data_IF_646713511917
#
_entry.id   IF_646713511917
#
_cell.length_a   1.000
_cell.length_b   1.000
_cell.length_c   1.000
_cell.angle_alpha   90.00
_cell.angle_beta   90.00
_cell.angle_gamma   90.00
#
_symmetry.space_group_name_H-M   'P 1'
#
loop_
_entity.id
_entity.type
_entity.pdbx_description
1 polymer ?
#
# COMPACT_ATOMS: atom_id res chain seq x y z
N UNK A 1 25.94 -41.79 2.92
CA UNK A 1 25.82 -40.84 4.17
C UNK A 1 24.37 -40.70 3.47
N UNK A 2 23.50 -41.13 4.32
CA UNK A 2 21.67 -40.83 3.90
C UNK A 2 21.58 -39.46 3.60
N UNK A 3 20.97 -38.88 3.05
CA UNK A 3 20.33 -37.76 3.24
C UNK A 3 19.20 -37.29 4.11
N UNK A 4 19.21 -36.70 5.21
CA UNK A 4 18.08 -36.91 6.66
C UNK A 4 16.98 -36.21 5.69
N UNK A 5 15.75 -37.07 5.79
CA UNK A 5 14.54 -35.90 5.42
C UNK A 5 14.46 -34.27 5.95
N UNK A 6 13.93 -33.40 5.21
CA UNK A 6 13.96 -32.62 5.50
C UNK A 6 12.66 -32.12 6.37
N UNK A 7 12.82 -31.05 7.56
CA UNK A 7 11.58 -31.11 7.92
C UNK A 7 10.13 -30.38 7.42
N UNK A 8 9.03 -30.92 7.04
CA UNK A 8 7.89 -30.68 6.60
C UNK A 8 7.43 -29.81 7.66
N UNK A 9 7.43 -28.20 7.35
CA UNK A 9 6.76 -27.47 8.29
C UNK A 9 5.24 -27.56 8.27
N UNK A 10 5.26 -28.55 8.99
CA UNK A 10 3.77 -29.44 9.20
C UNK A 10 2.87 -28.21 9.79
N UNK A 11 2.26 -27.74 9.10
CA UNK A 11 0.87 -26.87 9.62
C UNK A 11 -0.19 -27.67 10.47
N UNK A 12 -0.10 -27.65 12.06
CA UNK A 12 -0.96 -28.55 12.66
C UNK A 12 -2.24 -27.49 13.69
N UNK A 13 -2.12 -26.57 13.24
CA UNK A 13 -3.27 -26.24 13.98
C UNK A 13 -3.86 -24.99 13.12
N UNK A 14 -5.29 -25.16 13.06
CA UNK A 14 -6.47 -24.81 12.24
C UNK A 14 -7.22 -23.72 13.17
N UNK A 15 -6.76 -22.16 12.33
CA UNK A 15 -7.76 -20.84 12.80
C UNK A 15 -8.85 -20.93 12.16
N UNK A 16 -10.58 -20.67 12.73
CA UNK A 16 -11.79 -20.66 12.06
C UNK A 16 -12.20 -19.50 12.47
N UNK A 17 -12.39 -18.94 11.50
CA UNK A 17 -13.44 -17.15 11.05
C UNK A 17 -15.05 -17.68 10.50
N UNK A 18 -15.39 -17.18 11.33
CA UNK A 18 -16.77 -16.71 11.00
C UNK A 18 -17.16 -15.89 10.00
N UNK A 19 -18.11 -16.14 8.99
CA UNK A 19 -18.12 -14.87 7.95
C UNK A 19 -19.80 -15.32 7.07
N UNK A 20 -20.38 -14.34 7.22
CA UNK A 20 -22.16 -14.51 6.08
C UNK A 20 -21.15 -14.52 5.00
N UNK A 21 -22.30 -14.98 3.82
CA UNK A 21 -22.08 -15.37 2.52
C UNK A 21 -21.39 -14.47 2.15
N UNK A 22 -22.00 -13.30 2.11
CA UNK A 22 -21.53 -11.97 1.35
C UNK A 22 -20.33 -11.61 1.77
N UNK A 23 -19.87 -11.83 3.15
CA UNK A 23 -18.46 -11.45 3.43
C UNK A 23 -17.59 -12.65 2.67
N UNK A 24 -17.81 -13.72 2.68
CA UNK A 24 -17.04 -14.64 2.39
C UNK A 24 -16.51 -14.27 0.15
N UNK A 25 -17.79 -14.07 -0.21
CA UNK A 25 -18.00 -13.74 -1.86
C UNK A 25 -17.23 -12.66 -1.56
N UNK A 26 -17.14 -11.42 -0.69
CA UNK A 26 -16.07 -10.14 -0.82
C UNK A 26 -14.55 -10.63 -0.57
N UNK A 27 -14.12 -11.29 0.26
CA UNK A 27 -13.09 -11.46 0.52
C UNK A 27 -12.46 -12.56 -0.56
N UNK A 28 -13.53 -13.45 -0.99
CA UNK A 28 -12.78 -14.26 -2.26
C UNK A 28 -12.57 -13.40 -3.57
N UNK A 29 -13.51 -12.61 -3.41
CA UNK A 29 -13.18 -11.54 -4.93
C UNK A 29 -11.85 -10.67 -5.00
N UNK A 30 -11.40 -10.18 -3.57
CA UNK A 30 -10.53 -9.29 -3.15
C UNK A 30 -9.23 -10.34 -3.46
N UNK A 31 -9.37 -11.35 -2.64
CA UNK A 31 -8.09 -12.31 -2.76
C UNK A 31 -7.69 -12.48 -4.50
N UNK A 32 -8.74 -12.69 -5.18
CA UNK A 32 -8.25 -12.79 -6.76
C UNK A 32 -7.97 -12.09 -7.44
N UNK A 33 -8.32 -10.70 -7.20
CA UNK A 33 -7.92 -9.50 -7.51
C UNK A 33 -6.24 -9.08 -7.41
N UNK A 34 -6.15 -9.59 -5.62
CA UNK A 34 -4.49 -9.60 -5.50
C UNK A 34 -4.18 -10.38 -5.98
N UNK A 35 -4.03 -11.74 -6.70
CA UNK A 35 -3.30 -12.82 -7.08
C UNK A 35 -3.38 -13.46 -6.53
N UNK A 36 -3.92 -13.87 -5.50
CA UNK A 36 -3.95 -15.07 -4.43
C UNK A 36 -5.04 -16.20 -4.83
N UNK A 37 -4.50 -17.52 -4.69
CA UNK A 37 -5.16 -18.71 -5.52
C UNK A 37 -6.58 -18.66 -4.26
N UNK A 38 -6.56 -18.73 -2.93
CA UNK A 38 -7.80 -18.72 -1.98
C UNK A 38 -7.49 -17.71 -1.01
N UNK A 39 -8.69 -17.47 -0.75
CA UNK A 39 -8.75 -16.40 0.60
C UNK A 39 -7.89 -16.91 2.01
N UNK A 40 -7.80 -18.29 2.41
CA UNK A 40 -6.90 -18.49 3.23
C UNK A 40 -5.67 -18.61 2.69
N UNK A 41 -5.11 -18.17 1.91
CA UNK A 41 -3.56 -17.83 1.40
C UNK A 41 -3.58 -16.12 1.54
N UNK A 42 -4.51 -15.37 1.10
CA UNK A 42 -4.41 -13.77 1.15
C UNK A 42 -4.58 -13.79 2.97
N UNK A 43 -5.47 -14.51 2.96
CA UNK A 43 -5.57 -14.34 5.40
C UNK A 43 -4.13 -14.73 5.85
N UNK A 44 -3.69 -14.99 5.31
CA UNK A 44 -2.20 -15.54 6.06
C UNK A 44 -1.27 -14.63 5.44
N UNK A 45 -1.18 -13.77 4.32
CA UNK A 45 -0.41 -13.18 3.92
C UNK A 45 -0.23 -11.65 4.72
N UNK A 46 -1.82 -11.33 4.66
CA UNK A 46 -2.19 -10.63 5.81
C UNK A 46 -1.72 -10.19 7.38
N UNK A 47 -2.17 -11.69 7.73
CA UNK A 47 -1.31 -12.01 9.48
C UNK A 47 0.36 -11.76 9.42
N UNK A 48 0.55 -12.44 8.40
CA UNK A 48 2.20 -12.28 8.06
C UNK A 48 2.38 -11.11 8.26
N UNK A 49 2.41 -10.02 7.19
CA UNK A 49 2.50 -8.75 6.94
C UNK A 49 2.05 -8.05 8.51
N UNK A 50 0.89 -8.05 9.38
CA UNK A 50 0.75 -7.43 10.74
C UNK A 50 1.68 -7.84 11.82
N UNK A 51 2.00 -9.26 11.85
CA UNK A 51 3.21 -9.76 12.43
C UNK A 51 5.03 -8.97 12.21
N UNK A 52 5.20 -9.21 11.14
CA UNK A 52 6.12 -8.33 10.65
C UNK A 52 6.74 -7.20 10.59
N UNK A 53 5.76 -6.25 10.53
CA UNK A 53 5.19 -4.14 10.36
C UNK A 53 5.15 -4.41 11.74
N UNK A 54 4.86 -4.82 12.75
CA UNK A 54 4.01 -4.63 13.96
C UNK A 54 2.73 -3.64 13.57
N UNK A 55 2.35 -2.88 12.12
CA UNK A 55 1.31 -2.31 12.15
C UNK A 55 -0.40 -2.64 11.61
N UNK A 56 -1.12 -2.08 12.94
CA UNK A 56 -2.42 -2.70 12.92
C UNK A 56 -2.90 -1.93 11.52
N UNK A 57 -4.38 -3.07 10.82
CA UNK A 57 -4.40 -2.46 9.66
C UNK A 57 -5.67 -1.20 9.73
N UNK A 58 -5.68 0.03 10.74
CA UNK A 58 -5.70 0.98 10.78
C UNK A 58 -5.18 2.36 10.62
N UNK A 59 -4.04 1.98 10.33
CA UNK A 59 -2.44 2.70 10.40
C UNK A 59 -2.73 3.38 9.12
N UNK A 60 -2.78 2.65 7.93
CA UNK A 60 -2.68 3.49 6.52
C UNK A 60 -3.85 4.29 6.69
N UNK A 61 -4.95 4.22 6.63
CA UNK A 61 -6.34 4.80 6.59
C UNK A 61 -5.52 6.53 7.54
N UNK A 62 -5.49 6.26 8.29
CA UNK A 62 -4.59 7.51 9.36
C UNK A 62 -3.79 8.59 8.73
N UNK A 63 -2.93 7.41 8.13
CA UNK A 63 -1.51 8.05 7.53
C UNK A 63 -1.90 8.94 5.90
N UNK A 64 -2.45 8.14 5.09
CA UNK A 64 -3.71 8.62 4.11
C UNK A 64 -4.19 9.95 4.14
N UNK A 65 -4.86 10.32 5.86
CA UNK A 65 -5.76 11.34 6.15
C UNK A 65 -4.43 12.79 6.48
N UNK A 66 -3.49 12.42 6.93
CA UNK A 66 -2.44 13.25 7.46
C UNK A 66 -1.50 13.13 6.31
N UNK A 67 -1.44 12.93 5.07
CA UNK A 67 -0.84 13.12 3.90
C UNK A 67 -1.66 14.50 3.33
N UNK A 68 -3.13 13.96 3.22
CA UNK A 68 -3.70 14.66 2.52
C UNK A 68 -3.80 16.35 3.53
N UNK A 69 -3.67 16.54 4.83
CA UNK A 69 -3.64 17.21 5.32
C UNK A 69 -2.45 18.28 5.26
N UNK A 70 -1.47 17.33 5.09
CA UNK A 70 0.16 18.22 4.89
C UNK A 70 0.19 18.75 3.45
N UNK A 71 -0.15 18.15 2.61
CA UNK A 71 -0.67 18.51 1.09
C UNK A 71 -1.81 19.79 0.85
N UNK A 72 -2.68 19.68 1.98
CA UNK A 72 -3.42 21.37 1.88
C UNK A 72 -2.23 21.95 2.54
N UNK A 73 -1.76 22.08 3.30
CA UNK A 73 -0.86 23.52 3.95
C UNK A 73 0.16 23.45 3.19
N UNK A 74 0.87 22.64 2.21
CA UNK A 74 1.71 23.06 1.03
C UNK A 74 1.17 23.69 0.47
N UNK A 75 -0.39 23.50 0.13
CA UNK A 75 -1.14 24.73 -0.78
C UNK A 75 -1.20 25.61 -0.58
N UNK A 76 -1.70 25.99 0.77
CA UNK A 76 -1.79 27.16 1.30
C UNK A 76 -0.87 27.91 1.53
N UNK A 77 0.04 27.44 1.46
CA UNK A 77 1.81 28.42 1.77
C UNK A 77 2.22 28.56 0.28
N UNK A 78 1.87 28.41 -0.51
CA UNK A 78 2.06 28.12 -1.95
C UNK A 78 1.33 29.43 -2.60
N UNK A 79 0.09 29.18 -2.19
CA UNK A 79 -0.78 30.03 -2.36
C UNK A 79 -0.51 32.07 -1.29
N UNK A 80 0.03 31.56 -0.42
CA UNK A 80 0.59 32.99 0.09
C UNK A 80 1.59 33.22 -0.16
N UNK A 81 2.73 32.49 -0.92
CA UNK A 81 4.15 32.71 -1.29
C UNK A 81 3.92 33.43 -3.10
N UNK A 82 2.88 33.26 -3.70
CA UNK A 82 2.05 33.98 -4.46
C UNK A 82 1.73 34.93 -4.56
N UNK A 83 0.98 35.40 -3.30
CA UNK A 83 0.32 36.35 -3.15
C UNK A 83 1.40 37.87 -2.62
N UNK A 84 2.47 36.92 -1.61
CA UNK A 84 3.86 37.56 -1.15
C UNK A 84 4.48 38.11 -2.45
N UNK A 85 4.87 37.11 -2.95
CA UNK A 85 6.15 37.75 -4.45
C UNK A 85 4.94 38.57 -4.93
N UNK A 86 3.69 38.54 -5.06
CA UNK A 86 2.74 39.56 -6.12
C UNK A 86 3.15 41.12 -5.61
N UNK A 87 3.08 41.07 -4.30
CA UNK A 87 3.06 42.59 -3.29
C UNK A 87 4.89 42.52 -2.98
N UNK A 88 5.23 41.82 -3.55
CA UNK A 88 7.25 42.53 -3.09
C UNK A 88 7.55 42.20 -1.90
N UNK A 89 6.79 41.26 -1.51
CA UNK A 89 6.88 40.95 -0.02
C UNK A 89 8.14 40.21 0.55
N UNK A 90 9.68 39.97 0.27
CA UNK A 90 10.42 38.86 0.16
C UNK A 90 10.75 38.72 1.18
N UNK A 91 10.10 39.19 2.86
CA UNK A 91 10.39 38.89 3.95
C UNK A 91 9.24 37.77 4.31
N UNK A 92 8.25 38.00 3.95
CA UNK A 92 7.18 36.87 4.39
C UNK A 92 7.39 35.55 3.69
N UNK A 93 8.39 35.33 1.97
CA UNK A 93 8.71 34.24 1.34
C UNK A 93 9.83 33.62 1.69
N UNK A 94 10.63 34.16 2.95
CA UNK A 94 11.38 33.00 3.54
C UNK A 94 10.65 32.25 4.45
N UNK A 95 10.06 32.58 5.59
CA UNK A 95 9.22 31.62 6.97
C UNK A 95 8.50 31.29 5.59
N UNK A 96 8.00 31.14 4.68
CA UNK A 96 7.15 30.41 4.07
C UNK A 96 7.59 29.41 3.30
N UNK A 97 8.75 29.34 2.57
CA UNK A 97 9.93 28.53 2.32
C UNK A 97 10.24 27.36 3.69
N UNK A 98 10.45 28.18 4.69
CA UNK A 98 11.17 26.86 5.72
C UNK A 98 9.95 26.23 5.80
N UNK A 99 8.62 27.17 6.37
CA UNK A 99 7.50 25.63 6.30
C UNK A 99 7.35 24.85 5.37
N UNK A 100 7.63 24.99 3.84
CA UNK A 100 7.60 24.03 3.04
C UNK A 100 8.74 23.16 3.20
N UNK A 101 9.94 23.26 3.51
CA UNK A 101 11.09 22.57 3.86
C UNK A 101 10.74 21.13 4.88
N UNK A 102 10.02 21.73 6.30
CA UNK A 102 9.85 20.93 7.02
C UNK A 102 8.75 20.26 6.86
N UNK A 103 7.56 20.76 5.84
CA UNK A 103 6.53 19.64 5.44
C UNK A 103 7.29 18.98 4.36
N UNK A 104 7.61 18.89 3.37
CA UNK A 104 8.48 18.21 2.72
C UNK A 104 9.23 16.82 3.17
N UNK A 105 9.95 17.28 4.54
CA UNK A 105 10.64 16.67 5.59
C UNK A 105 9.94 15.48 6.43
N UNK A 106 8.89 15.71 6.48
CA UNK A 106 7.38 14.56 6.77
C UNK A 106 6.94 13.97 6.20
N UNK A 107 6.39 14.48 4.87
CA UNK A 107 6.30 13.81 3.65
C UNK A 107 7.02 12.58 3.58
N UNK A 108 8.62 13.08 3.39
CA UNK A 108 9.36 12.01 2.85
C UNK A 108 9.37 11.34 4.14
N UNK A 109 8.98 11.38 4.96
CA UNK A 109 9.82 10.09 6.47
C UNK A 109 8.16 9.41 6.27
N UNK A 110 6.77 9.85 5.95
CA UNK A 110 5.72 8.95 6.11
C UNK A 110 6.02 8.27 4.64
N UNK A 111 6.38 8.52 3.68
CA UNK A 111 6.25 7.67 2.44
C UNK A 111 7.55 6.55 2.96
N UNK A 112 8.88 6.94 3.78
CA UNK A 112 9.38 5.98 3.63
C UNK A 112 8.74 5.25 4.58
N UNK A 113 7.87 5.03 5.41
CA UNK A 113 7.08 4.67 6.52
C UNK A 113 5.84 3.30 5.49
N UNK A 114 5.24 4.20 4.35
CA UNK A 114 4.84 3.16 3.32
C UNK A 114 5.43 2.45 2.49
N UNK A 115 6.99 2.30 1.81
CA UNK A 115 7.27 1.64 1.30
C UNK A 115 6.98 0.22 1.15
N UNK A 116 6.30 -0.28 0.66
CA UNK A 116 6.42 -2.49 0.62
C UNK A 116 6.95 -2.54 -0.52
N UNK A 117 8.04 -3.78 -0.02
CA UNK A 117 8.79 -4.50 -0.86
C UNK A 117 8.04 -4.60 -2.61
N UNK A 118 8.81 -3.89 -3.43
CA UNK A 118 8.99 -3.94 -5.17
C UNK A 118 7.38 -4.98 -5.55
N UNK A 119 6.42 -4.68 -6.01
CA UNK A 119 5.83 -5.60 -6.51
C UNK A 119 6.34 -5.75 -7.67
N UNK A 120 6.80 -7.07 -8.53
CA UNK A 120 7.71 -7.67 -9.64
C UNK A 120 6.56 -7.55 -10.17
N UNK A 121 6.36 -6.71 -11.67
CA UNK A 121 5.39 -6.67 -12.70
C UNK A 121 5.81 -8.02 -13.08
N UNK A 122 4.39 -9.00 -12.96
CA UNK A 122 4.28 -10.49 -13.68
C UNK A 122 3.90 -10.00 -15.23
N UNK A 123 4.61 -10.59 -16.20
CA UNK A 123 4.89 -10.66 -17.72
C UNK A 123 3.70 -11.43 -18.01
N UNK A 124 2.59 -11.13 -18.20
CA UNK A 124 1.41 -12.20 -18.80
C UNK A 124 1.72 -12.40 -19.92
N UNK A 125 1.72 -14.70 -20.49
CA UNK A 125 1.66 -15.11 -21.68
C UNK A 125 0.68 -14.02 -22.25
N UNK A 126 0.86 -14.13 -23.28
CA UNK A 126 -0.09 -13.69 -24.56
C UNK A 126 -0.69 -15.38 -25.14
N UNK A 127 -1.44 -16.03 -24.93
CA UNK A 127 -2.56 -16.97 -25.39
C UNK A 127 -2.95 -16.26 -26.57
N UNK A 128 -2.24 -16.39 -27.86
CA UNK A 128 -3.34 -16.43 -29.27
C UNK A 128 -3.57 -17.71 -29.31
N UNK A 129 -5.35 -18.28 -29.03
CA UNK A 129 -6.27 -19.35 -29.56
C UNK A 129 -6.19 -19.16 -30.89
N UNK A 130 -5.94 -20.03 -32.18
CA UNK A 130 -6.44 -20.09 -33.72
C UNK A 130 -7.90 -20.13 -33.34
N UNK A 131 -9.12 -19.44 -33.95
CA UNK A 131 -10.07 -19.81 -34.12
C UNK A 131 -10.24 -19.96 -35.45
N UNK A 132 -10.34 -21.49 -35.43
CA UNK A 132 -10.92 -22.39 -37.09
C UNK A 132 -12.03 -22.07 -37.54
N UNK A 133 -12.00 -21.20 -38.67
CA UNK A 133 -13.02 -21.11 -39.59
C UNK A 133 -13.33 -21.84 -40.62
N UNK A 134 -14.86 -23.10 -40.50
CA UNK A 134 -14.92 -23.76 -41.23
C UNK A 134 -15.72 -23.30 -42.42
N UNK A 135 -15.60 -23.57 -43.41
CA UNK A 135 -16.62 -23.40 -45.06
C UNK A 135 -15.54 -23.95 -45.75
#
# INVERSE_FOLDING_TARGET
>A
MPIAPSPSRHRSSRLSVRASPTELERWNNAAHALGHVTTAAWVRTLLHDAEVSHRSGGDIGSEIRSLRSDLSRIGNNLNQLAHAAHLGDAVACGDTLEHIDRLKDRTDSLLKTLRPVRIRRVKLPSHSVPVHLVH
#
